data_IF_087804191883
#
_entry.id   IF_087804191883
#
_cell.length_a   1.000
_cell.length_b   1.000
_cell.length_c   1.000
_cell.angle_alpha   90.00
_cell.angle_beta   90.00
_cell.angle_gamma   90.00
#
_symmetry.space_group_name_H-M   'P 1'
#
loop_
_entity.id
_entity.type
_entity.pdbx_description
1 polymer ?
#
# COMPACT_ATOMS: atom_id res chain seq x y z
N UNK A 1 10.54 -2.75 -14.93
CA UNK A 1 9.55 -3.39 -13.41
C UNK A 1 9.01 -2.68 -13.39
N UNK A 2 7.47 -2.20 -13.15
CA UNK A 2 6.39 -1.28 -13.41
C UNK A 2 5.98 -0.89 -11.91
N UNK A 3 5.88 0.27 -11.64
CA UNK A 3 5.70 1.06 -10.51
C UNK A 3 4.65 0.03 -9.39
N UNK A 4 3.69 -0.53 -9.97
CA UNK A 4 2.90 -1.72 -9.17
C UNK A 4 3.77 -2.58 -8.80
N UNK A 5 4.61 -3.30 -9.33
CA UNK A 5 5.69 -4.29 -9.23
C UNK A 5 6.03 -3.99 -8.26
N UNK A 6 6.91 -3.17 -8.68
CA UNK A 6 8.18 -2.43 -6.97
C UNK A 6 7.21 -2.09 -5.75
N UNK A 7 6.33 -1.43 -5.51
CA UNK A 7 5.03 -1.62 -4.27
C UNK A 7 4.95 -3.33 -4.39
N UNK A 8 4.76 -3.73 -5.03
CA UNK A 8 3.80 -5.29 -4.80
C UNK A 8 5.51 -6.18 -3.91
N UNK A 9 6.40 -5.73 -4.56
CA UNK A 9 8.37 -6.22 -3.86
C UNK A 9 8.22 -6.14 -2.32
N UNK A 10 8.14 -4.74 -2.72
CA UNK A 10 8.59 -3.83 -0.97
C UNK A 10 7.25 -3.77 -0.12
N UNK A 11 6.11 -4.59 -0.02
CA UNK A 11 5.05 -4.27 0.21
C UNK A 11 5.30 -4.63 2.36
N UNK A 12 6.41 -6.02 2.47
CA UNK A 12 7.13 -6.07 3.51
C UNK A 12 7.72 -5.06 4.36
N UNK A 13 8.69 -4.13 3.71
CA UNK A 13 9.20 -3.16 4.08
C UNK A 13 8.33 -2.36 4.44
N UNK A 14 7.02 -1.28 3.31
CA UNK A 14 6.52 -0.45 3.47
C UNK A 14 4.67 -1.11 3.63
N UNK A 15 4.55 -1.71 4.69
CA UNK A 15 3.07 -1.94 4.64
C UNK A 15 1.87 -0.90 4.54
N UNK A 16 1.93 -0.23 5.12
CA UNK A 16 1.17 1.21 5.07
C UNK A 16 0.98 1.62 3.92
N UNK A 17 2.02 1.97 3.19
CA UNK A 17 2.03 2.92 1.71
C UNK A 17 2.06 2.13 0.61
N UNK A 18 2.22 0.75 0.76
CA UNK A 18 1.95 -0.04 -0.06
C UNK A 18 0.43 -0.44 -0.69
N UNK A 19 -0.19 -0.43 0.80
CA UNK A 19 -1.72 0.03 0.93
C UNK A 19 -2.08 0.82 0.02
N UNK A 20 -1.55 2.11 0.65
CA UNK A 20 -1.96 3.37 -0.54
C UNK A 20 -2.02 3.36 -1.78
N UNK A 21 -0.24 2.98 -2.03
CA UNK A 21 0.07 2.81 -3.42
C UNK A 21 -1.06 2.05 -4.24
N UNK A 22 -1.85 0.65 -3.91
CA UNK A 22 -2.41 -0.03 -4.49
C UNK A 22 -4.03 0.59 -4.57
N UNK A 23 -4.18 1.55 -3.39
CA UNK A 23 -5.41 2.08 -3.86
C UNK A 23 -5.41 3.00 -4.73
N UNK A 24 -4.53 4.07 -4.65
CA UNK A 24 -4.40 5.12 -5.59
C UNK A 24 -3.80 5.14 -6.90
N UNK A 25 -2.98 4.30 -7.34
CA UNK A 25 -2.57 3.62 -8.33
C UNK A 25 -3.43 2.43 -9.20
N UNK A 26 -4.52 2.13 -8.71
CA UNK A 26 -5.79 1.55 -9.60
C UNK A 26 -6.35 2.49 -9.99
N UNK A 27 -6.66 4.40 -9.51
CA UNK A 27 -7.59 4.79 -10.43
C UNK A 27 -6.68 5.31 -11.70
N UNK A 28 -7.54 4.92 -12.39
CA UNK A 28 -7.43 5.76 -14.11
C UNK A 28 -7.91 7.06 -14.32
N UNK A 29 -6.46 8.02 -14.82
CA UNK A 29 -6.60 9.48 -15.11
C UNK A 29 -7.87 9.86 -16.19
N UNK A 30 -8.39 8.65 -16.79
CA UNK A 30 -9.57 9.47 -17.68
C UNK A 30 -10.41 8.43 -17.43
N UNK A 31 -11.92 8.24 -18.34
CA UNK A 31 -12.84 7.61 -18.80
C UNK A 31 -12.28 6.95 -20.42
N UNK A 32 -11.27 6.97 -20.70
CA UNK A 32 -11.43 6.27 -21.68
C UNK A 32 -11.00 5.24 -21.28
N UNK A 33 -10.94 4.12 -20.39
CA UNK A 33 -11.10 2.66 -20.12
C UNK A 33 -12.72 2.54 -20.15
N UNK A 34 -13.86 3.22 -19.69
CA UNK A 34 -15.27 3.39 -19.46
C UNK A 34 -15.72 3.02 -20.98
N UNK A 35 -15.49 4.57 -21.63
CA UNK A 35 -15.73 4.53 -22.64
C UNK A 35 -15.49 3.54 -23.74
N UNK A 36 -14.49 2.92 -23.82
CA UNK A 36 -13.59 1.90 -24.40
C UNK A 36 -14.77 0.11 -23.96
N UNK A 37 -14.88 0.32 -22.87
CA UNK A 37 -16.18 -1.21 -22.14
C UNK A 37 -17.62 -0.48 -22.60
N UNK A 38 -17.78 0.23 -22.82
CA UNK A 38 -19.19 0.76 -23.36
C UNK A 38 -19.68 0.79 -24.74
N UNK A 39 -18.57 1.14 -25.69
CA UNK A 39 -18.36 1.04 -27.10
C UNK A 39 -18.66 -0.99 -27.36
N UNK A 40 -17.49 -1.43 -26.48
CA UNK A 40 -17.78 -2.85 -26.64
C UNK A 40 -18.92 -3.44 -26.42
N UNK A 41 -19.55 -3.13 -25.15
CA UNK A 41 -20.89 -3.42 -24.97
C UNK A 41 -21.54 -3.02 -25.66
N UNK A 42 -21.73 -2.00 -26.41
CA UNK A 42 -22.66 -1.50 -27.79
C UNK A 42 -22.51 -2.81 -29.06
N UNK A 43 -21.39 -3.02 -29.17
CA UNK A 43 -20.79 -4.68 -30.26
C UNK A 43 -21.65 -5.71 -30.05
N UNK A 44 -21.86 -5.76 -28.28
CA UNK A 44 -22.24 -7.16 -27.99
C UNK A 44 -23.72 -7.17 -27.86
N UNK A 45 -24.36 -6.07 -27.80
CA UNK A 45 -26.25 -5.74 -28.21
C UNK A 45 -26.33 -5.51 -29.86
N UNK A 46 -26.37 -6.71 -30.44
CA UNK A 46 -26.57 -6.44 -31.85
C UNK A 46 -27.91 -6.43 -32.13
N UNK A 47 -28.34 -5.56 -33.09
CA UNK A 47 -29.37 -5.55 -33.90
C UNK A 47 -30.64 -6.63 -33.48
N UNK A 48 -29.57 -7.58 -33.95
CA UNK A 48 -30.16 -9.24 -33.32
C UNK A 48 -30.45 -9.73 -32.35
N UNK A 49 -29.61 -9.15 -31.25
CA UNK A 49 -29.68 -9.84 -30.41
C UNK A 49 -29.86 -8.44 -28.73
N UNK A 50 -30.81 -7.86 -29.24
CA UNK A 50 -30.98 -6.57 -28.41
C UNK A 50 -32.45 -7.04 -27.33
N UNK A 51 -32.78 -8.14 -27.12
CA UNK A 51 -33.63 -8.67 -26.07
C UNK A 51 -32.73 -9.17 -24.98
N UNK A 52 -31.84 -8.44 -24.48
CA UNK A 52 -30.45 -8.75 -23.22
C UNK A 52 -30.93 -7.54 -22.07
N UNK A 53 -31.07 -7.89 -20.82
CA UNK A 53 -31.47 -7.20 -19.95
C UNK A 53 -29.87 -6.96 -19.54
N UNK A 54 -29.55 -5.44 -18.90
CA UNK A 54 -28.62 -4.75 -18.40
C UNK A 54 -27.41 -5.74 -17.48
N UNK A 55 -28.05 -6.41 -16.65
CA UNK A 55 -27.80 -6.84 -16.01
C UNK A 55 -26.61 -8.41 -16.91
N UNK A 56 -27.59 -8.76 -17.83
CA UNK A 56 -26.68 -10.01 -18.13
C UNK A 56 -25.43 -9.83 -18.93
N UNK A 57 -26.04 -7.97 -19.66
CA UNK A 57 -24.87 -7.13 -20.56
C UNK A 57 -23.62 -6.77 -19.36
N UNK A 58 -23.85 -6.39 -18.39
CA UNK A 58 -23.23 -6.53 -17.73
C UNK A 58 -22.10 -7.47 -17.27
N UNK A 59 -22.16 -8.42 -16.71
CA UNK A 59 -21.83 -9.94 -16.77
C UNK A 59 -21.03 -10.42 -17.72
N UNK A 60 -21.93 -10.01 -18.83
CA UNK A 60 -20.99 -10.56 -20.41
C UNK A 60 -19.68 -10.09 -20.59
N UNK A 61 -19.47 -8.42 -20.38
CA UNK A 61 -18.86 -7.17 -19.96
C UNK A 61 -17.46 -7.95 -19.08
N UNK A 62 -17.96 -7.97 -18.12
CA UNK A 62 -17.11 -8.24 -16.69
C UNK A 62 -16.60 -10.43 -17.04
N UNK A 63 -17.37 -10.75 -17.81
CA UNK A 63 -16.39 -11.91 -18.33
C UNK A 63 -15.50 -11.58 -19.59
N UNK A 64 -15.91 -11.36 -20.24
CA UNK A 64 -15.19 -10.92 -21.19
C UNK A 64 -13.49 -10.18 -20.49
N UNK A 65 -14.17 -9.36 -19.96
CA UNK A 65 -13.08 -8.81 -19.41
C UNK A 65 -11.55 -9.75 -18.30
N UNK A 66 -12.74 -10.39 -17.77
CA UNK A 66 -12.01 -11.51 -17.17
C UNK A 66 -11.04 -12.36 -17.91
N UNK A 67 -11.49 -13.05 -18.76
CA UNK A 67 -10.80 -14.12 -19.98
C UNK A 67 -9.83 -13.28 -20.82
N UNK A 68 -10.07 -11.86 -21.42
CA UNK A 68 -9.19 -11.49 -21.88
C UNK A 68 -7.73 -10.54 -20.96
N UNK A 69 -7.92 -10.79 -20.15
CA UNK A 69 -6.82 -10.16 -18.83
C UNK A 69 -6.50 -11.77 -18.28
N UNK A 70 -6.83 -12.68 -18.69
CA UNK A 70 -6.50 -14.11 -18.09
C UNK A 70 -5.96 -14.38 -16.51
N UNK A 71 -7.42 -13.57 -15.85
CA UNK A 71 -7.78 -13.60 -14.63
C UNK A 71 -8.55 -14.69 -13.93
N UNK A 72 -9.24 -15.55 -15.04
CA UNK A 72 -9.39 -17.01 -14.84
C UNK A 72 -9.41 -17.93 -14.17
N UNK A 73 -8.57 -18.39 -14.51
CA UNK A 73 -7.21 -19.40 -14.08
C UNK A 73 -5.99 -18.41 -13.41
N UNK A 74 -5.91 -17.42 -12.98
CA UNK A 74 -4.65 -17.02 -12.70
C UNK A 74 -4.04 -16.98 -11.51
N UNK A 75 -2.60 -17.74 -10.98
CA UNK A 75 -2.27 -18.55 -9.91
C UNK A 75 -2.11 -17.19 -9.13
N UNK A 76 -2.25 -17.48 -7.87
CA UNK A 76 -2.08 -16.45 -7.23
C UNK A 76 -0.11 -16.27 -6.97
N UNK A 77 -0.17 -14.64 -7.22
CA UNK A 77 1.19 -14.23 -6.80
C UNK A 77 1.43 -14.78 -5.63
N UNK A 78 2.85 -15.22 -5.03
CA UNK A 78 3.21 -15.19 -3.80
C UNK A 78 3.05 -13.73 -3.33
N UNK A 79 2.06 -13.85 -2.01
CA UNK A 79 1.90 -12.78 -0.83
C UNK A 79 3.43 -12.93 -0.10
N UNK A 80 3.93 -12.01 -0.12
CA UNK A 80 4.79 -11.80 0.67
C UNK A 80 4.91 -12.29 2.58
N UNK A 81 3.37 -12.02 2.47
CA UNK A 81 2.77 -12.38 4.09
C UNK A 81 3.11 -13.83 4.21
N UNK A 82 2.97 -15.12 3.15
CA UNK A 82 3.55 -16.62 3.17
C UNK A 82 5.00 -16.81 3.28
N UNK A 83 5.93 -16.03 2.65
CA UNK A 83 7.19 -15.65 2.74
C UNK A 83 7.94 -15.42 3.89
N UNK A 84 7.29 -14.54 4.88
CA UNK A 84 7.32 -14.60 5.99
C UNK A 84 7.36 -15.70 6.99
N UNK A 85 6.22 -16.80 7.04
CA UNK A 85 6.41 -17.77 7.28
C UNK A 85 6.88 -18.64 7.07
N UNK A 86 7.86 -18.42 5.81
CA UNK A 86 8.98 -19.19 5.78
C UNK A 86 10.29 -19.13 5.52
N UNK A 87 10.58 -18.09 6.72
CA UNK A 87 11.66 -17.58 6.90
C UNK A 87 11.95 -19.02 8.33
N UNK A 88 12.49 -19.77 7.96
CA UNK A 88 13.07 -21.15 8.32
C UNK A 88 14.52 -20.22 8.95
N UNK A 89 14.38 -20.08 10.08
CA UNK A 89 15.84 -19.88 11.29
C UNK A 89 16.75 -21.05 10.96
N UNK A 90 17.12 -20.95 9.88
CA UNK A 90 18.78 -21.81 9.92
C UNK A 90 19.58 -22.13 10.96
N UNK A 91 19.19 -22.12 11.97
CA UNK A 91 19.71 -22.39 13.53
C UNK A 91 21.05 -22.94 13.39
N UNK A 92 22.02 -22.61 12.79
CA UNK A 92 23.34 -23.52 12.92
C UNK A 92 24.61 -21.84 12.97
N UNK A 93 24.73 -22.07 14.20
CA UNK A 93 25.60 -20.75 14.77
C UNK A 93 26.09 -20.52 16.08
N UNK A 94 27.15 -20.77 16.95
CA UNK A 94 27.29 -20.61 18.36
C UNK A 94 28.00 -18.79 18.53
N UNK A 95 27.29 -18.57 18.64
CA UNK A 95 27.26 -17.01 18.70
C UNK A 95 27.43 -16.79 20.80
N UNK A 96 28.24 -17.11 21.11
CA UNK A 96 29.05 -16.77 22.70
C UNK A 96 28.97 -15.14 22.34
N UNK A 97 27.57 -14.70 23.40
CA UNK A 97 27.48 -13.21 23.83
C UNK A 97 28.66 -13.20 25.12
N UNK A 98 29.44 -12.37 24.69
CA UNK A 98 30.08 -11.67 25.71
C UNK A 98 29.84 -10.36 25.92
N UNK A 99 29.23 -10.27 27.22
CA UNK A 99 28.65 -9.26 27.94
C UNK A 99 29.41 -7.84 27.69
N UNK A 100 29.21 -7.17 26.70
CA UNK A 100 29.28 -6.01 26.48
C UNK A 100 28.36 -5.30 27.97
N UNK A 101 29.22 -5.21 29.07
CA UNK A 101 28.29 -3.54 30.33
C UNK A 101 28.17 -2.49 29.28
N UNK A 102 27.15 -2.15 28.57
CA UNK A 102 26.73 -0.94 27.91
C UNK A 102 26.51 0.19 29.21
N UNK A 103 27.36 0.79 29.40
CA UNK A 103 27.30 1.56 30.27
C UNK A 103 25.90 2.96 31.21
N UNK A 104 25.29 2.70 29.42
CA UNK A 104 24.32 3.59 29.38
C UNK A 104 22.98 2.70 28.42
N UNK A 105 22.01 2.50 29.08
CA UNK A 105 21.26 2.16 28.27
C UNK A 105 20.15 3.28 27.78
N UNK A 106 18.96 2.53 27.44
CA UNK A 106 18.16 3.59 26.80
C UNK A 106 17.48 4.80 27.79
N UNK A 107 17.58 4.58 29.04
CA UNK A 107 17.08 5.66 30.07
C UNK A 107 17.17 6.76 29.95
N UNK A 108 18.39 7.28 29.48
CA UNK A 108 18.97 8.35 29.26
C UNK A 108 18.27 9.53 28.20
N UNK A 109 17.37 9.01 27.39
CA UNK A 109 16.26 10.00 26.27
C UNK A 109 14.96 10.25 26.59
N UNK A 110 14.92 10.70 27.69
CA UNK A 110 13.79 11.75 27.76
C UNK A 110 13.85 13.37 27.65
N UNK A 111 13.48 13.47 26.25
CA UNK A 111 13.51 15.05 25.93
C UNK A 111 12.30 15.66 27.18
N UNK A 112 13.10 16.47 27.79
CA UNK A 112 12.95 17.29 28.16
C UNK A 112 11.78 18.53 27.76
N UNK A 113 10.56 18.32 27.27
CA UNK A 113 9.59 19.24 26.91
C UNK A 113 9.06 19.83 28.28
N UNK A 114 9.18 20.77 28.66
CA UNK A 114 8.90 21.68 29.71
C UNK A 114 9.70 22.87 30.07
N UNK A 115 10.67 23.15 29.45
CA UNK A 115 11.11 24.79 30.47
C UNK A 115 9.92 26.33 30.10
N UNK A 116 9.93 26.71 31.08
CA UNK A 116 9.15 27.50 30.76
C UNK A 116 10.44 29.05 30.78
N UNK A 117 10.22 29.43 29.77
CA UNK A 117 11.31 31.01 29.58
C UNK A 117 10.81 31.57 30.45
N UNK A 118 10.93 31.99 31.03
CA UNK A 118 11.03 33.27 32.70
C UNK A 118 11.81 33.98 32.03
N UNK A 119 10.81 34.87 31.33
CA UNK A 119 11.37 36.56 30.73
C UNK A 119 10.68 37.59 31.71
N UNK A 120 12.72 37.52 32.12
CA UNK A 120 12.56 38.49 33.44
C UNK A 120 12.57 39.94 32.84
N UNK A 121 11.27 40.66 33.26
CA UNK A 121 10.96 42.29 33.12
C UNK A 121 11.50 42.84 33.87
N UNK A 122 12.49 43.49 34.13
CA UNK A 122 12.95 44.72 34.64
C UNK A 122 12.24 45.68 34.78
N UNK A 123 11.71 46.24 36.09
CA UNK A 123 10.96 47.02 36.71
C UNK A 123 11.96 48.40 37.18
N UNK A 124 12.46 48.22 36.75
CA UNK A 124 13.96 49.24 37.62
C UNK A 124 14.03 50.98 36.70
N UNK A 125 13.38 51.57 35.68
CA UNK A 125 13.20 52.10 34.55
C UNK A 125 12.08 52.72 34.69
N UNK A 126 11.60 52.83 35.86
CA UNK A 126 10.08 53.91 36.29
C UNK A 126 11.29 55.00 37.12
N UNK A 127 11.75 55.86 36.91
CA UNK A 127 12.08 57.49 38.03
C UNK A 127 13.35 58.07 37.40
N UNK A 128 13.95 58.43 36.22
CA UNK A 128 14.66 59.91 36.44
C UNK A 128 14.31 60.33 35.09
#
# INVERSE_FOLDING_TARGET
MTTIQWWGVNSSRFPVWSALARDYLAIMASSVSSERAFSSAGITISKRRNRLKGDIVEALQFLKCLVRKDLVFRERAPCSVLEADLEVFDDDGDDAWEDVADPKGWDGLVIDVDAPEDTEYNDDDIYM
#
